data_IF_768522543707
#
_entry.id   IF_768522543707
#
_cell.length_a   1.000
_cell.length_b   1.000
_cell.length_c   1.000
_cell.angle_alpha   90.00
_cell.angle_beta   90.00
_cell.angle_gamma   90.00
#
_symmetry.space_group_name_H-M   'P 1'
#
loop_
_entity.id
_entity.type
_entity.pdbx_description
1 polymer ?
#
# COMPACT_ATOMS: atom_id res chain seq x y z
N UNK A 1 1.03 -13.22 -0.14
CA UNK A 1 2.07 -13.50 0.51
C UNK A 1 2.66 -11.83 1.07
N UNK A 2 3.57 -11.75 0.57
CA UNK A 2 3.81 -10.09 0.61
C UNK A 2 2.69 -9.04 -0.15
N UNK A 3 1.99 -9.28 -1.00
CA UNK A 3 1.04 -7.97 -1.26
C UNK A 3 -0.29 -8.04 -0.16
N UNK A 4 -0.46 -8.93 0.75
CA UNK A 4 -1.23 -9.01 1.97
C UNK A 4 -0.80 -8.04 3.08
N UNK A 5 0.86 -8.39 3.03
CA UNK A 5 1.21 -6.93 3.73
C UNK A 5 1.87 -5.82 3.14
N UNK A 6 1.83 -5.71 2.11
CA UNK A 6 1.67 -4.21 1.65
C UNK A 6 0.08 -3.46 1.94
N UNK A 7 -0.93 -4.44 1.59
CA UNK A 7 -2.54 -3.82 1.75
C UNK A 7 -2.73 -3.65 3.30
N UNK A 8 -2.21 -4.68 3.95
CA UNK A 8 -2.34 -4.14 5.82
C UNK A 8 -1.69 -2.83 6.21
N UNK A 9 -0.42 -2.56 5.61
CA UNK A 9 0.26 -1.58 6.03
C UNK A 9 -0.21 -0.03 5.26
N UNK A 10 -0.94 -0.32 4.55
CA UNK A 10 -1.75 1.08 3.78
C UNK A 10 -2.81 0.99 4.15
N UNK A 11 -3.78 0.30 4.69
CA UNK A 11 -5.10 0.25 5.21
C UNK A 11 -5.03 0.83 6.74
N UNK A 12 -3.98 0.17 7.40
CA UNK A 12 -3.97 0.78 8.99
C UNK A 12 -3.46 2.24 8.90
N UNK A 13 -2.58 2.54 7.82
CA UNK A 13 -2.05 4.05 8.02
C UNK A 13 -3.18 5.10 7.26
N UNK A 14 -4.00 4.23 6.53
CA UNK A 14 -5.57 5.17 6.21
C UNK A 14 -6.13 4.89 7.04
N UNK A 15 -6.06 3.90 8.13
CA UNK A 15 -7.26 4.57 9.05
C UNK A 15 -6.83 5.66 10.36
N UNK A 16 -5.56 5.52 9.92
CA UNK A 16 -4.65 6.50 11.01
C UNK A 16 -3.81 6.31 11.76
N UNK A 17 -3.30 4.83 11.78
CA UNK A 17 -2.13 4.35 12.31
C UNK A 17 -1.26 5.00 12.31
N UNK A 18 -0.06 5.07 13.90
CA UNK A 18 1.06 5.70 13.56
C UNK A 18 2.30 4.20 12.88
N UNK A 19 3.32 4.56 12.32
CA UNK A 19 3.79 4.05 11.73
C UNK A 19 4.79 2.61 12.61
N UNK A 20 4.61 3.06 13.89
CA UNK A 20 5.21 2.01 15.13
C UNK A 20 4.27 1.32 15.09
N UNK A 21 3.12 1.70 15.09
CA UNK A 21 1.92 1.07 15.38
C UNK A 21 1.81 -0.15 14.08
N UNK A 22 1.59 -0.09 13.29
CA UNK A 22 1.78 -0.55 12.09
C UNK A 22 2.73 -1.74 11.87
N UNK A 23 4.38 -1.15 12.01
CA UNK A 23 5.19 -1.83 12.55
C UNK A 23 5.60 -2.87 13.32
N UNK A 24 4.53 -2.55 14.53
CA UNK A 24 4.76 -3.53 15.53
C UNK A 24 3.72 -4.97 15.47
N UNK A 25 2.71 -4.68 14.52
CA UNK A 25 1.32 -5.28 14.10
C UNK A 25 1.93 -6.26 12.97
N UNK A 26 2.67 -5.97 12.29
CA UNK A 26 3.42 -6.58 11.01
C UNK A 26 4.65 -7.39 11.26
N UNK A 27 5.33 -7.16 12.50
CA UNK A 27 6.50 -7.75 12.49
C UNK A 27 7.46 -7.30 12.33
N UNK A 28 7.61 -5.90 11.89
CA UNK A 28 8.38 -5.17 11.45
C UNK A 28 8.73 -3.71 12.02
N UNK A 29 9.86 -3.19 11.07
CA UNK A 29 10.63 -1.69 11.82
C UNK A 29 9.38 -0.58 10.79
N UNK A 30 9.34 0.58 11.89
CA UNK A 30 8.50 1.44 11.37
C UNK A 30 8.24 1.68 9.98
N UNK A 31 10.30 2.02 9.16
CA UNK A 31 10.80 2.47 7.86
C UNK A 31 10.18 1.50 7.35
N UNK A 32 10.12 0.07 7.16
CA UNK A 32 9.36 -1.07 6.67
C UNK A 32 8.00 -0.88 6.45
N UNK A 33 7.56 -0.95 7.33
CA UNK A 33 5.82 -0.36 7.53
C UNK A 33 5.41 0.49 6.46
N UNK A 34 6.46 1.85 6.41
CA UNK A 34 6.08 2.81 5.25
C UNK A 34 6.35 2.54 4.34
N UNK A 35 7.80 1.84 3.86
CA UNK A 35 7.79 1.42 2.76
C UNK A 35 7.03 0.05 2.09
N UNK A 36 6.39 -0.75 2.73
CA UNK A 36 5.29 -1.23 2.05
C UNK A 36 4.30 -0.21 1.52
N UNK A 37 3.24 0.35 2.57
CA UNK A 37 2.50 1.01 2.11
C UNK A 37 2.71 1.80 0.81
N UNK A 38 3.50 2.27 0.71
CA UNK A 38 3.96 3.41 -0.42
C UNK A 38 3.77 2.51 -1.27
N UNK A 39 5.04 1.12 -1.72
CA UNK A 39 4.61 0.41 -2.71
C UNK A 39 3.36 -0.60 -3.14
N UNK A 40 2.66 -0.43 -2.06
CA UNK A 40 1.44 -0.94 -2.64
C UNK A 40 0.34 0.30 -3.22
N UNK A 41 0.52 0.93 -2.27
CA UNK A 41 -0.02 2.61 -2.87
C UNK A 41 -0.05 3.04 -4.92
N UNK A 42 1.74 2.97 -5.17
CA UNK A 42 2.63 2.58 -6.08
C UNK A 42 1.68 1.97 -7.12
N UNK A 43 1.97 0.85 -6.50
CA UNK A 43 1.32 -0.62 -7.72
C UNK A 43 0.07 -0.44 -7.84
N UNK A 44 -0.89 0.08 -6.90
CA UNK A 44 -2.15 0.28 -7.27
C UNK A 44 -2.70 1.65 -8.10
N UNK A 45 -1.51 2.26 -8.04
CA UNK A 45 -2.03 3.99 -9.11
C UNK A 45 -1.21 3.65 -10.19
N UNK A 46 -0.24 2.81 -10.25
CA UNK A 46 0.29 1.84 -11.45
C UNK A 46 -1.12 1.32 -11.91
N UNK A 47 -1.75 0.24 -11.43
CA UNK A 47 -2.93 -0.77 -12.03
C UNK A 47 -3.89 0.40 -12.48
N UNK A 48 -4.48 0.91 -11.79
CA UNK A 48 -5.21 2.76 -11.92
C UNK A 48 -5.07 3.49 -13.44
N UNK A 49 -3.78 3.79 -13.41
CA UNK A 49 -3.19 4.50 -14.75
C UNK A 49 -3.59 3.23 -16.03
N UNK A 50 -2.84 2.33 -15.91
CA UNK A 50 -3.29 0.93 -16.84
C UNK A 50 -4.94 0.84 -17.49
N UNK A 51 -5.49 0.77 -16.34
CA UNK A 51 -7.10 0.65 -16.38
C UNK A 51 -7.67 2.14 -17.40
N UNK A 52 -7.55 3.30 -16.72
CA UNK A 52 -7.56 4.67 -17.80
C UNK A 52 -7.29 4.64 -19.30
N UNK A 53 -6.60 4.00 -20.02
CA UNK A 53 -6.15 3.95 -20.95
C UNK A 53 -7.09 3.11 -21.79
N UNK A 54 -8.03 2.09 -21.39
CA UNK A 54 -8.38 1.48 -21.88
C UNK A 54 -10.61 1.81 -22.29
N UNK A 55 -10.64 3.18 -21.56
CA UNK A 55 -11.88 3.95 -21.55
C UNK A 55 -12.21 4.29 -22.84
N UNK A 56 -10.93 4.45 -24.11
CA UNK A 56 -11.23 5.59 -24.94
C UNK A 56 -10.65 4.87 -26.16
N UNK A 57 -10.43 4.05 -25.86
CA UNK A 57 -9.98 3.08 -27.91
C UNK A 57 -11.68 2.49 -27.83
N UNK A 58 -12.19 3.64 -28.93
CA UNK A 58 -13.67 3.51 -29.48
C UNK A 58 -13.34 4.08 -31.05
#
# INVERSE_FOLDING_TARGET
>A
MDDDLLRTAWEMNADGADWHAIGQELGCTPEAARLLAQRYERDTDAEAAKSQFSLFDL
#
